data_IF_738587468619
#
_entry.id   IF_738587468619
#
_cell.length_a   1.000
_cell.length_b   1.000
_cell.length_c   1.000
_cell.angle_alpha   90.00
_cell.angle_beta   90.00
_cell.angle_gamma   90.00
#
_symmetry.space_group_name_H-M   'P 1'
#
loop_
_entity.id
_entity.type
_entity.pdbx_description
1 polymer ?
#
# COMPACT_ATOMS: atom_id res chain seq x y z
N UNK A 1 -14.34 -12.25 9.58
CA UNK A 1 -13.03 -11.52 8.99
C UNK A 1 -12.37 -10.35 9.70
N UNK A 2 -11.17 -10.54 9.92
CA UNK A 2 -10.01 -10.31 10.78
C UNK A 2 -9.68 -8.88 10.59
N UNK A 3 -9.90 -8.21 9.31
CA UNK A 3 -8.84 -7.17 8.46
C UNK A 3 -9.53 -5.41 9.25
N UNK A 4 -10.11 -5.44 10.00
CA UNK A 4 -10.73 -4.04 9.87
C UNK A 4 -9.82 -2.86 11.39
N UNK A 5 -8.17 -3.81 11.99
CA UNK A 5 -7.87 -3.26 12.93
C UNK A 5 -6.39 -2.83 12.15
N UNK A 6 -5.68 -3.90 10.97
CA UNK A 6 -5.13 -3.73 10.21
C UNK A 6 -4.48 -2.02 9.33
N UNK A 7 -5.19 -1.00 9.64
CA UNK A 7 -5.33 0.40 8.59
C UNK A 7 -4.34 1.41 9.16
N UNK A 8 -3.02 1.70 8.27
CA UNK A 8 -2.19 3.02 8.11
C UNK A 8 -2.65 4.09 7.79
N UNK A 9 -1.87 4.90 7.43
CA UNK A 9 -2.11 5.86 6.75
C UNK A 9 -3.17 6.58 7.14
N UNK A 10 -3.66 6.90 8.03
CA UNK A 10 -5.31 7.56 8.64
C UNK A 10 -6.62 6.67 8.06
N UNK A 11 -5.99 4.93 7.79
CA UNK A 11 -7.30 4.29 7.74
C UNK A 11 -7.14 3.92 6.19
N UNK A 12 -6.77 4.98 5.16
CA UNK A 12 -6.18 4.97 4.08
C UNK A 12 -5.41 3.51 3.32
N UNK A 13 -4.09 3.31 4.30
CA UNK A 13 -3.18 2.19 3.89
C UNK A 13 -3.70 1.27 4.75
N UNK A 14 -3.08 -0.06 4.26
CA UNK A 14 -3.82 -1.44 5.05
C UNK A 14 -2.15 -1.93 5.36
N UNK A 15 -1.83 -2.02 6.83
CA UNK A 15 -0.74 -3.22 7.20
C UNK A 15 -0.66 -4.81 6.65
N UNK A 16 0.49 -4.93 6.05
CA UNK A 16 0.26 -6.36 5.32
C UNK A 16 1.89 -6.94 5.66
N UNK A 17 1.96 -8.55 5.36
CA UNK A 17 3.42 -8.52 5.46
C UNK A 17 4.13 -8.33 4.00
N UNK A 18 3.45 -8.26 3.28
CA UNK A 18 3.80 -7.62 1.84
C UNK A 18 2.77 -6.69 0.89
N UNK A 19 3.63 -5.34 0.65
CA UNK A 19 2.57 -4.74 -0.39
C UNK A 19 2.21 -5.31 -2.06
N UNK A 20 0.70 -5.69 -2.45
CA UNK A 20 1.03 -5.64 -3.84
C UNK A 20 1.47 -4.83 -4.79
N UNK A 21 1.78 -5.29 -5.99
CA UNK A 21 2.04 -4.78 -7.21
C UNK A 21 1.33 -3.44 -7.34
N UNK A 22 -0.31 -3.25 -7.00
CA UNK A 22 -0.89 -1.68 -7.26
C UNK A 22 -0.82 -1.16 -5.45
N UNK A 23 0.39 -1.27 -4.82
CA UNK A 23 0.04 -0.68 -3.71
C UNK A 23 1.38 -0.27 -3.34
N UNK A 24 1.55 1.04 -2.92
CA UNK A 24 2.86 1.89 -2.32
C UNK A 24 3.26 1.13 -0.85
N UNK A 25 4.58 0.84 -0.67
CA UNK A 25 5.20 0.82 0.60
C UNK A 25 5.34 2.36 1.06
N UNK A 26 4.89 2.68 2.41
CA UNK A 26 5.28 4.26 2.78
C UNK A 26 6.00 3.73 4.25
N UNK A 27 5.94 2.88 4.93
CA UNK A 27 6.43 2.72 6.28
C UNK A 27 6.72 1.27 6.55
N UNK A 28 6.97 0.95 7.88
CA UNK A 28 6.23 -0.33 8.45
C UNK A 28 5.32 -0.08 9.78
N UNK A 29 4.67 -0.97 9.71
CA UNK A 29 3.72 -0.62 11.20
C UNK A 29 3.98 -1.25 12.05
N UNK A 30 3.51 -0.88 13.26
CA UNK A 30 4.47 -1.30 14.69
C UNK A 30 4.62 -3.15 14.50
N UNK A 31 3.54 -3.45 13.89
CA UNK A 31 2.98 -5.18 13.75
C UNK A 31 4.69 -6.03 13.16
N UNK A 32 5.50 -4.87 13.00
CA UNK A 32 6.54 -5.34 11.45
C UNK A 32 5.75 -5.67 10.11
N UNK A 33 4.55 -5.58 10.24
CA UNK A 33 3.89 -5.19 8.52
C UNK A 33 4.24 -3.96 7.95
N UNK A 34 4.78 -4.62 6.25
CA UNK A 34 4.51 -3.20 5.33
C UNK A 34 3.08 -2.17 4.97
N UNK A 35 3.05 -0.96 5.38
CA UNK A 35 1.99 -0.24 5.79
C UNK A 35 2.18 -0.05 3.97
N UNK A 36 0.98 -0.41 3.24
CA UNK A 36 0.98 -0.71 1.92
C UNK A 36 -0.72 0.67 1.43
N UNK A 37 -0.18 1.29 0.43
CA UNK A 37 -0.87 2.02 0.51
C UNK A 37 -1.45 2.01 -0.86
N UNK A 38 -2.71 1.63 -1.64
CA UNK A 38 -3.33 1.35 -3.03
C UNK A 38 -2.83 2.59 -3.79
N UNK A 39 -2.42 2.11 -4.72
CA UNK A 39 -2.02 3.39 -6.19
C UNK A 39 -3.58 3.58 -6.80
N UNK A 40 -4.93 2.91 -6.16
CA UNK A 40 -5.64 3.45 -7.21
C UNK A 40 -6.72 5.02 -6.30
N UNK A 41 -5.73 4.78 -5.29
CA UNK A 41 -6.29 6.74 -4.55
C UNK A 41 -5.36 7.67 -5.35
N UNK A 42 -4.95 7.26 -6.66
CA UNK A 42 -3.80 8.40 -7.23
C UNK A 42 -5.03 7.80 -9.15
N UNK A 43 -5.50 8.96 -9.00
CA UNK A 43 -6.11 9.16 -10.38
C UNK A 43 -4.72 8.89 -11.44
N UNK A 44 -4.31 8.74 -12.33
CA UNK A 44 -3.54 9.08 -13.09
C UNK A 44 -1.87 8.34 -12.64
N UNK A 45 -1.16 7.28 -12.43
CA UNK A 45 0.33 7.48 -12.67
C UNK A 45 0.06 6.69 -14.55
N UNK A 46 0.98 7.22 -15.35
CA UNK A 46 0.90 6.99 -16.57
C UNK A 46 1.50 5.40 -16.73
N UNK A 47 1.77 4.59 -17.41
CA UNK A 47 2.52 2.73 -17.67
C UNK A 47 3.74 3.82 -17.66
N UNK A 48 4.65 2.76 -16.90
CA UNK A 48 6.38 2.73 -16.78
C UNK A 48 6.93 3.48 -18.07
N UNK A 49 7.57 3.76 -17.82
CA UNK A 49 8.58 4.26 -19.19
C UNK A 49 9.11 2.78 -19.35
N UNK A 50 8.90 1.82 -20.65
CA UNK A 50 9.61 0.94 -21.48
C UNK A 50 11.23 1.28 -21.83
N UNK A 51 12.14 0.72 -20.52
CA UNK A 51 13.28 0.55 -20.98
C UNK A 51 13.42 0.11 -22.01
N UNK A 52 13.91 0.79 -22.79
CA UNK A 52 14.11 0.37 -24.55
C UNK A 52 15.75 -0.68 -24.34
#
# INVERSE_FOLDING_TARGET
GRTEFKRCWKGQGTCRTYCTRQESFIHLCPDASLCCLSYMFRPSRPPMPEDE
#
